data_IF_566529448222
#
_entry.id   IF_566529448222
#
_cell.length_a   1.000
_cell.length_b   1.000
_cell.length_c   1.000
_cell.angle_alpha   90.00
_cell.angle_beta   90.00
_cell.angle_gamma   90.00
#
_symmetry.space_group_name_H-M   'P 1'
#
loop_
_entity.id
_entity.type
_entity.pdbx_description
1 polymer ?
#
# COMPACT_ATOMS: atom_id res chain seq x y z
N UNK A 1 19.99 -5.07 5.25
CA UNK A 1 19.34 -3.89 5.02
C UNK A 1 20.46 -3.40 3.93
N UNK A 2 21.61 -3.25 4.07
CA UNK A 2 22.51 -2.62 2.57
C UNK A 2 22.44 -3.22 1.42
N UNK A 3 22.03 -4.63 1.37
CA UNK A 3 22.04 -4.98 -0.39
C UNK A 3 20.80 -4.47 -0.55
N UNK A 4 19.32 -4.77 0.15
CA UNK A 4 18.00 -4.18 -0.25
C UNK A 4 17.96 -2.70 -0.92
N UNK A 5 19.21 -1.77 -0.09
CA UNK A 5 19.08 -0.53 -0.32
C UNK A 5 20.35 -0.21 -1.63
N UNK A 6 20.98 -1.00 -1.84
CA UNK A 6 22.28 -0.84 -3.32
C UNK A 6 21.32 -1.41 -4.16
N UNK A 7 20.33 -2.67 -4.11
CA UNK A 7 19.41 -3.07 -5.31
C UNK A 7 18.57 -1.88 -5.54
N UNK A 8 18.19 -1.45 -4.84
CA UNK A 8 16.56 -0.45 -5.13
C UNK A 8 17.52 0.64 -5.78
N UNK A 9 18.41 1.52 -5.27
CA UNK A 9 19.28 2.58 -5.76
C UNK A 9 19.57 2.52 -7.43
N UNK A 10 20.29 1.09 -7.34
CA UNK A 10 20.64 0.83 -8.82
C UNK A 10 19.80 0.40 -9.47
N UNK A 11 18.55 -0.13 -9.40
CA UNK A 11 17.48 -0.01 -10.29
C UNK A 11 16.88 1.22 -10.80
N UNK A 12 16.54 2.17 -9.60
CA UNK A 12 16.30 3.50 -9.35
C UNK A 12 16.89 4.30 -10.83
N UNK A 13 18.20 4.18 -10.52
CA UNK A 13 19.48 4.66 -11.37
C UNK A 13 18.74 4.40 -12.84
N UNK A 14 18.53 2.90 -13.12
CA UNK A 14 18.16 2.61 -14.55
C UNK A 14 17.00 3.21 -15.10
N UNK A 15 16.36 2.89 -14.14
CA UNK A 15 14.87 3.40 -14.26
C UNK A 15 14.62 4.87 -14.87
N UNK A 16 15.34 5.95 -14.37
CA UNK A 16 15.66 7.31 -14.30
C UNK A 16 16.08 7.01 -15.80
N UNK A 17 17.43 7.01 -15.90
CA UNK A 17 17.65 6.61 -17.08
C UNK A 17 17.06 6.42 -18.16
N UNK A 18 16.03 5.06 -18.35
CA UNK A 18 15.05 4.79 -19.14
C UNK A 18 13.92 5.64 -19.32
N UNK A 19 13.63 6.36 -18.03
CA UNK A 19 12.71 7.87 -18.76
C UNK A 19 13.27 8.21 -19.19
N UNK A 20 14.72 9.34 -19.17
CA UNK A 20 15.09 10.44 -19.50
C UNK A 20 15.16 9.98 -21.48
N UNK A 21 15.91 8.65 -21.81
CA UNK A 21 16.33 8.44 -22.98
C UNK A 21 15.14 8.43 -23.66
N UNK A 22 13.73 7.45 -23.14
CA UNK A 22 13.15 6.36 -24.04
C UNK A 22 11.68 7.63 -23.76
N UNK A 23 11.50 7.98 -25.01
CA UNK A 23 9.58 8.42 -25.15
C UNK A 23 8.50 7.65 -25.19
N UNK A 24 8.64 6.44 -24.49
CA UNK A 24 7.68 5.55 -23.98
C UNK A 24 6.29 5.98 -23.43
N UNK A 25 5.60 5.40 -23.49
CA UNK A 25 4.21 5.35 -22.61
C UNK A 25 4.47 5.79 -20.65
N UNK A 26 4.24 6.89 -20.41
CA UNK A 26 4.50 7.16 -18.92
C UNK A 26 3.39 6.15 -18.29
N UNK A 27 2.95 5.34 -18.34
CA UNK A 27 2.54 4.46 -17.96
C UNK A 27 3.04 3.13 -17.40
N UNK A 28 3.76 2.97 -18.89
CA UNK A 28 4.29 1.81 -18.35
C UNK A 28 5.67 2.05 -17.81
N UNK A 29 6.33 3.36 -17.66
CA UNK A 29 7.03 3.74 -16.66
C UNK A 29 6.86 3.57 -15.01
N UNK A 30 5.69 4.25 -14.95
CA UNK A 30 4.83 3.77 -13.62
C UNK A 30 4.56 2.50 -12.94
N UNK A 31 4.22 1.51 -13.95
CA UNK A 31 4.43 0.56 -13.88
C UNK A 31 5.41 -0.19 -13.46
N UNK A 32 6.65 0.13 -13.91
CA UNK A 32 8.03 -0.41 -13.71
C UNK A 32 8.35 0.00 -12.40
N UNK A 33 8.04 1.70 -11.62
CA UNK A 33 8.54 2.26 -10.77
C UNK A 33 7.74 1.32 -9.69
N UNK A 34 6.40 1.45 -9.92
CA UNK A 34 5.32 0.27 -9.02
C UNK A 34 5.56 -0.83 -8.33
N UNK A 35 6.45 -1.86 -9.49
CA UNK A 35 6.94 -3.26 -9.36
C UNK A 35 8.16 -3.00 -8.87
N UNK A 36 9.15 -2.24 -8.86
CA UNK A 36 10.20 -1.64 -8.25
C UNK A 36 9.59 -1.37 -6.29
N UNK A 37 8.82 -0.98 -6.19
CA UNK A 37 8.68 -0.49 -4.54
C UNK A 37 7.64 -1.22 -4.13
N UNK A 38 7.05 -2.58 -5.02
CA UNK A 38 6.08 -3.66 -4.45
C UNK A 38 7.12 -5.10 -3.72
N UNK A 39 7.84 -5.38 -4.68
CA UNK A 39 9.47 -5.92 -4.56
C UNK A 39 10.27 -5.78 -3.33
N UNK A 40 10.53 -4.34 -2.96
CA UNK A 40 10.90 -3.61 -1.84
C UNK A 40 10.09 -3.79 -0.55
N UNK A 41 9.28 -3.88 -0.81
CA UNK A 41 8.16 -3.62 0.36
C UNK A 41 8.13 -5.32 0.81
N UNK A 42 8.04 -6.09 -0.35
CA UNK A 42 8.14 -7.81 -0.76
C UNK A 42 9.51 -8.60 0.13
N UNK A 43 10.29 -7.71 -0.09
CA UNK A 43 11.46 -8.39 -0.05
C UNK A 43 12.22 -8.00 1.86
N UNK A 44 11.61 -6.35 2.02
CA UNK A 44 11.54 -6.00 3.37
C UNK A 44 10.51 -6.70 4.62
N UNK A 45 9.57 -7.40 4.26
CA UNK A 45 8.50 -8.49 4.72
C UNK A 45 9.50 -9.72 5.19
N UNK A 46 10.15 -10.03 4.17
CA UNK A 46 11.02 -10.96 3.74
C UNK A 46 11.88 -11.54 5.28
N UNK A 47 12.35 -9.91 4.85
CA UNK A 47 13.70 -9.93 6.13
C UNK A 47 13.57 -9.63 7.51
N UNK A 48 12.25 -8.95 7.51
CA UNK A 48 11.57 -9.00 8.81
C UNK A 48 10.89 -10.12 9.60
N UNK A 49 10.63 -11.05 8.83
CA UNK A 49 10.17 -12.99 9.02
C UNK A 49 11.44 -13.73 9.70
N UNK A 50 12.39 -13.74 8.42
CA UNK A 50 13.96 -13.95 8.88
C UNK A 50 14.27 -13.24 10.23
N UNK A 51 14.03 -12.34 10.20
CA UNK A 51 14.90 -11.07 11.51
C UNK A 51 13.68 -11.67 12.61
N UNK A 52 12.41 -12.37 13.12
CA UNK A 52 11.91 -12.53 13.74
C UNK A 52 11.28 -13.99 13.96
N UNK A 53 12.19 -14.88 13.35
CA UNK A 53 12.12 -16.52 12.84
C UNK A 53 10.48 -16.78 12.74
N UNK A 54 9.88 -15.83 11.79
CA UNK A 54 8.71 -16.29 11.27
C UNK A 54 8.71 -17.22 11.07
N UNK A 55 7.78 -18.48 11.09
CA UNK A 55 8.00 -19.55 9.90
C UNK A 55 7.41 -18.69 8.46
N UNK A 56 8.15 -18.76 7.61
CA UNK A 56 7.82 -18.40 6.23
C UNK A 56 7.69 -19.54 5.29
N UNK A 57 7.40 -20.19 4.78
CA UNK A 57 7.67 -20.86 3.41
C UNK A 57 8.42 -20.52 2.49
N UNK A 58 8.68 -19.08 2.25
CA UNK A 58 9.65 -18.57 1.84
C UNK A 58 10.68 -19.34 1.25
N UNK A 59 10.87 -19.79 -0.13
CA UNK A 59 11.91 -21.15 -0.11
C UNK A 59 13.42 -20.44 0.04
N UNK A 60 13.99 -20.71 0.35
CA UNK A 60 15.73 -20.55 0.86
C UNK A 60 16.14 -19.72 -0.81
N UNK A 61 16.86 -19.16 -0.12
CA UNK A 61 18.04 -18.43 -2.30
C UNK A 61 18.24 -19.25 -2.77
N UNK A 62 17.78 -19.39 -3.73
CA UNK A 62 17.95 -19.81 -5.17
C UNK A 62 17.04 -21.12 -5.76
N UNK A 63 15.77 -21.46 -5.22
CA UNK A 63 14.85 -22.13 -5.68
C UNK A 63 14.32 -21.46 -6.87
N UNK A 64 13.94 -22.30 -7.94
CA UNK A 64 12.84 -21.26 -8.72
C UNK A 64 11.69 -21.43 -8.73
N UNK A 65 11.10 -20.37 -8.78
CA UNK A 65 9.75 -19.58 -8.22
C UNK A 65 8.62 -19.64 -9.21
N UNK A 66 7.51 -20.46 -9.03
CA UNK A 66 6.43 -19.59 -9.62
C UNK A 66 5.72 -18.43 -9.02
N UNK A 67 5.73 -17.41 -10.49
CA UNK A 67 5.40 -16.15 -9.99
C UNK A 67 3.99 -15.99 -8.81
N UNK A 68 3.30 -16.72 -8.86
CA UNK A 68 2.58 -16.87 -6.83
C UNK A 68 3.19 -16.25 -6.21
N UNK A 69 3.38 -14.97 -5.31
CA UNK A 69 3.94 -14.59 -4.25
C UNK A 69 3.64 -15.72 -3.04
N UNK A 70 2.60 -16.83 -3.19
CA UNK A 70 2.20 -17.57 -2.04
C UNK A 70 3.37 -17.77 -1.09
N UNK A 71 3.59 -16.75 0.11
CA UNK A 71 3.91 -16.33 0.85
C UNK A 71 2.92 -17.27 2.12
N UNK A 72 2.85 -18.31 2.95
CA UNK A 72 2.09 -18.90 4.03
C UNK A 72 1.76 -18.23 4.97
N UNK A 73 2.08 -17.09 4.96
CA UNK A 73 2.17 -16.11 6.35
C UNK A 73 0.63 -15.67 5.83
N UNK A 74 0.03 -15.40 7.21
CA UNK A 74 -1.54 -14.88 7.36
C UNK A 74 -1.61 -13.49 7.43
N UNK A 75 -0.62 -12.77 6.38
CA UNK A 75 -0.95 -11.52 6.27
C UNK A 75 -0.66 -11.07 4.98
N UNK A 76 -1.26 -10.06 4.89
CA UNK A 76 -1.42 -9.03 3.02
C UNK A 76 -0.92 -7.96 3.78
N UNK A 77 0.36 -6.89 2.89
CA UNK A 77 0.50 -6.11 2.43
C UNK A 77 -0.20 -5.41 1.93
N UNK A 78 -1.08 -4.16 1.78
CA UNK A 78 -1.61 -3.77 0.81
C UNK A 78 -1.03 -2.34 -0.24
N UNK A 79 -0.69 -1.95 -0.75
CA UNK A 79 -0.56 -1.04 -1.28
C UNK A 79 -1.86 -0.04 -1.68
N UNK A 80 -1.85 1.18 -0.95
CA UNK A 80 -2.90 2.42 -1.41
C UNK A 80 -2.59 3.22 -2.58
N UNK A 81 -3.44 4.20 -2.40
CA UNK A 81 -2.65 5.75 -3.12
C UNK A 81 -2.21 5.13 -4.45
N UNK A 82 -0.78 5.61 -4.74
CA UNK A 82 -0.06 5.96 -6.14
C UNK A 82 0.18 4.43 -6.17
N UNK A 83 0.64 3.54 -5.22
CA UNK A 83 1.20 2.34 -5.32
C UNK A 83 0.53 1.10 -4.94
N UNK A 84 -0.87 1.80 -4.99
CA UNK A 84 -2.17 0.32 -5.20
C UNK A 84 -2.69 0.53 -6.51
N UNK A 85 -2.48 1.52 -7.33
CA UNK A 85 -2.77 1.90 -8.42
C UNK A 85 -2.22 1.83 -9.63
N UNK A 86 -0.61 1.51 -9.24
CA UNK A 86 0.44 1.30 -10.44
C UNK A 86 0.57 2.37 -10.84
N UNK A 87 0.82 3.57 -10.13
CA UNK A 87 1.27 4.69 -10.15
C UNK A 87 2.32 5.26 -9.58
N UNK A 88 3.54 4.21 -8.82
CA UNK A 88 4.20 4.98 -7.99
C UNK A 88 5.39 5.57 -8.83
N UNK A 89 5.84 6.56 -8.00
CA UNK A 89 6.94 7.52 -8.77
C UNK A 89 8.34 7.61 -7.95
N UNK A 90 9.12 8.34 -8.42
CA UNK A 90 10.31 8.56 -7.49
C UNK A 90 10.26 9.57 -5.61
N UNK A 91 9.15 10.01 -6.10
CA UNK A 91 8.97 11.20 -5.06
C UNK A 91 7.72 10.81 -4.45
N UNK A 92 7.44 9.56 -4.63
CA UNK A 92 5.79 8.70 -3.63
C UNK A 92 6.08 8.05 -2.20
N UNK A 93 5.64 8.73 -1.69
CA UNK A 93 5.47 7.70 -0.10
C UNK A 93 4.48 6.59 -0.38
N UNK A 94 5.01 5.59 -0.07
CA UNK A 94 4.14 4.31 -0.05
C UNK A 94 3.78 4.11 0.99
N UNK A 95 2.06 4.18 0.96
CA UNK A 95 1.01 4.06 1.59
C UNK A 95 0.29 2.65 1.41
N UNK A 96 0.57 2.46 2.75
CA UNK A 96 0.62 0.46 3.06
C UNK A 96 -0.90 0.37 4.31
N UNK A 97 -1.20 -0.95 4.42
CA UNK A 97 -2.09 -1.08 4.96
C UNK A 97 -2.01 -3.01 5.45
N UNK A 98 -1.69 -3.01 6.67
CA UNK A 98 -1.47 -4.16 6.87
C UNK A 98 -2.81 -5.25 7.51
N UNK A 99 -2.94 -6.34 6.87
CA UNK A 99 -4.13 -6.95 7.00
C UNK A 99 -4.01 -8.25 7.18
N UNK A 100 -3.98 -8.98 8.29
CA UNK A 100 -3.99 -10.82 9.26
C UNK A 100 -5.03 -11.12 8.21
N UNK A 101 -5.23 -12.82 7.74
CA UNK A 101 -6.53 -13.30 7.58
C UNK A 101 -7.42 -13.29 8.33
N UNK A 102 -8.85 -13.50 8.09
CA UNK A 102 -9.76 -13.68 9.24
C UNK A 102 -9.46 -14.65 9.64
N UNK A 103 -10.38 -14.58 11.02
CA UNK A 103 -10.17 -15.27 12.26
C UNK A 103 -8.95 -15.58 13.07
N UNK A 104 -7.90 -14.76 12.78
CA UNK A 104 -6.67 -14.94 12.86
C UNK A 104 -6.99 -14.34 14.63
N UNK A 105 -6.22 -15.10 15.51
CA UNK A 105 -6.60 -14.49 16.81
C UNK A 105 -5.70 -13.02 17.40
N UNK A 106 -6.22 -12.89 18.21
CA UNK A 106 -6.22 -11.27 18.74
C UNK A 106 -4.50 -11.67 19.48
N UNK A 107 -4.53 -12.73 20.04
CA UNK A 107 -2.75 -12.83 20.71
C UNK A 107 -1.51 -13.34 19.32
N UNK A 108 -2.18 -13.54 18.72
CA UNK A 108 -1.63 -13.59 17.34
C UNK A 108 -1.24 -12.59 16.45
N UNK A 109 -1.88 -11.45 16.49
CA UNK A 109 -2.01 -9.99 15.90
C UNK A 109 -0.61 -9.16 16.54
N UNK A 110 -0.24 -9.51 17.63
CA UNK A 110 1.23 -9.08 18.38
C UNK A 110 2.37 -9.43 17.76
N UNK A 111 2.49 -10.95 16.97
CA UNK A 111 3.92 -11.12 16.55
C UNK A 111 3.34 -10.39 14.69
N UNK A 112 2.18 -10.18 14.12
CA UNK A 112 1.41 -9.41 13.21
C UNK A 112 2.61 -8.14 13.06
N UNK A 113 1.74 -6.88 13.83
CA UNK A 113 2.12 -6.21 14.46
C UNK A 113 3.86 -6.08 14.40
N UNK A 114 4.39 -6.67 14.94
CA UNK A 114 5.96 -6.82 15.42
C UNK A 114 6.51 -7.14 14.16
N UNK A 115 5.97 -8.02 13.14
CA UNK A 115 6.43 -7.94 11.72
C UNK A 115 6.01 -7.07 11.00
N UNK A 116 4.51 -6.35 11.11
CA UNK A 116 4.84 -4.96 10.14
C UNK A 116 5.70 -3.75 10.29
N UNK A 117 5.76 -3.50 12.08
CA UNK A 117 7.01 -2.59 12.36
C UNK A 117 8.49 -2.86 12.04
N UNK A 118 9.07 -3.89 11.89
CA UNK A 118 10.21 -4.78 11.10
C UNK A 118 10.05 -4.55 10.22
N UNK A 119 8.97 -4.34 9.16
CA UNK A 119 8.74 -4.01 7.36
C UNK A 119 9.42 -2.88 7.33
N UNK A 120 8.39 -1.76 8.08
CA UNK A 120 8.50 -0.47 8.13
C UNK A 120 9.87 0.29 8.64
N UNK A 121 10.25 -0.35 9.40
CA UNK A 121 12.07 0.15 9.95
C UNK A 121 12.90 -0.45 8.69
N UNK A 122 12.93 -1.53 8.35
CA UNK A 122 13.27 -1.99 7.01
C UNK A 122 13.66 -1.19 5.85
N UNK A 123 12.32 -0.64 5.41
CA UNK A 123 12.14 0.33 4.46
C UNK A 123 12.19 1.86 4.52
N UNK A 124 12.10 2.13 5.66
CA UNK A 124 11.80 3.65 6.11
C UNK A 124 13.22 4.35 6.70
N UNK A 125 14.19 3.38 7.66
CA UNK A 125 15.37 3.77 8.15
C UNK A 125 16.39 4.44 7.58
N UNK A 126 17.17 5.66 7.73
CA UNK A 126 18.30 6.26 7.06
C UNK A 126 19.29 5.34 7.27
N UNK A 127 19.93 4.62 6.97
CA UNK A 127 21.50 4.19 6.94
C UNK A 127 22.87 5.16 5.82
N UNK A 128 24.02 4.42 6.29
CA UNK A 128 24.59 5.05 5.38
C UNK A 128 24.77 4.93 3.47
N UNK A 129 23.91 4.05 3.48
CA UNK A 129 23.17 3.74 1.90
C UNK A 129 21.98 4.41 1.66
N UNK A 130 21.81 5.49 2.38
CA UNK A 130 20.39 6.02 2.18
C UNK A 130 18.80 5.63 2.35
N UNK A 131 17.70 5.96 2.25
CA UNK A 131 16.25 4.97 2.80
C UNK A 131 15.69 4.61 1.18
N UNK A 132 15.10 3.61 1.38
CA UNK A 132 14.60 3.50 -0.30
C UNK A 132 13.17 4.45 -0.72
N UNK A 133 11.97 4.66 0.85
CA UNK A 133 11.14 5.74 0.26
C UNK A 133 10.05 5.67 1.28
N UNK A 134 9.92 7.04 1.78
CA UNK A 134 8.81 6.94 2.88
C UNK A 134 7.45 6.05 2.98
N UNK A 135 7.01 5.72 4.22
CA UNK A 135 6.54 4.51 4.56
C UNK A 135 5.02 5.74 5.09
N UNK A 136 3.56 5.73 4.57
CA UNK A 136 2.87 5.90 5.46
C UNK A 136 1.83 4.85 5.31
N UNK A 137 0.77 5.12 6.89
CA UNK A 137 0.41 4.05 7.37
C UNK A 137 -0.74 4.28 7.66
N UNK A 138 -1.33 6.03 7.55
CA UNK A 138 -2.29 6.61 8.44
C UNK A 138 -3.44 6.66 7.54
N UNK A 139 -3.60 5.49 6.44
CA UNK A 139 -4.81 5.25 5.90
C UNK A 139 -5.26 4.09 5.92
N UNK A 140 -5.00 3.84 7.40
CA UNK A 140 -5.40 2.43 8.33
C UNK A 140 -6.83 2.50 8.82
N UNK A 141 -7.67 1.54 9.10
CA UNK A 141 -9.07 2.54 9.71
C UNK A 141 -8.77 3.10 11.43
N UNK A 142 -9.27 4.17 11.69
CA UNK A 142 -9.19 4.87 12.66
C UNK A 142 -7.80 5.82 12.54
N UNK A 143 -7.25 5.63 11.65
CA UNK A 143 -5.89 6.24 11.09
C UNK A 143 -4.57 6.21 12.04
N UNK A 144 -4.30 7.13 12.74
CA UNK A 144 -3.01 7.20 13.93
C UNK A 144 -3.63 6.88 14.99
N UNK A 145 -4.72 6.73 15.32
CA UNK A 145 -5.17 5.88 16.85
C UNK A 145 -5.49 4.09 16.73
N UNK A 146 -5.71 3.85 15.11
CA UNK A 146 -6.23 2.54 14.82
C UNK A 146 -4.60 1.60 15.10
N UNK A 147 -5.06 0.49 15.57
CA UNK A 147 -4.37 -1.14 15.38
C UNK A 147 -3.14 -0.64 13.83
N UNK A 148 -1.92 -1.07 14.21
CA UNK A 148 -1.69 -1.35 12.83
C UNK A 148 -1.88 -2.40 11.48
N UNK A 149 -2.13 -3.76 12.72
CA UNK A 149 -2.51 -4.90 11.90
C UNK A 149 -3.73 -4.94 12.00
N UNK A 150 -4.87 -4.95 11.31
CA UNK A 150 -6.06 -5.17 11.86
C UNK A 150 -6.90 -6.84 11.19
N UNK A 151 -7.78 -7.62 11.38
CA UNK A 151 -8.18 -8.74 10.69
C UNK A 151 -8.92 -8.69 9.22
N UNK A 152 -9.25 -9.04 8.47
CA UNK A 152 -10.11 -9.22 7.43
C UNK A 152 -11.33 -8.52 8.09
N UNK A 153 -11.74 -9.25 8.77
CA UNK A 153 -13.21 -9.39 9.49
C UNK A 153 -13.25 -7.87 9.98
N UNK A 154 -12.25 -7.45 10.62
CA UNK A 154 -12.29 -5.76 11.05
C UNK A 154 -12.09 -5.04 10.03
N UNK A 155 -11.55 -5.06 9.18
CA UNK A 155 -11.58 -4.17 8.07
C UNK A 155 -12.62 -4.34 6.99
N UNK A 156 -13.75 -5.32 7.12
CA UNK A 156 -15.00 -5.11 6.55
C UNK A 156 -15.96 -4.34 6.78
N UNK A 157 -16.14 -5.01 8.40
CA UNK A 157 -16.51 -4.46 9.69
C UNK A 157 -16.37 -2.68 9.49
N UNK A 158 -15.18 -2.67 9.79
CA UNK A 158 -15.11 -0.63 9.56
C UNK A 158 -15.85 -0.32 8.28
N UNK A 159 -15.42 -0.95 6.87
CA UNK A 159 -15.75 -0.32 6.00
C UNK A 159 -17.23 -0.31 5.72
N UNK A 160 -18.00 -1.29 6.32
CA UNK A 160 -19.15 -0.65 5.95
C UNK A 160 -19.89 -0.34 7.05
N UNK A 161 -19.53 -0.02 8.47
CA UNK A 161 -20.53 0.15 9.89
C UNK A 161 -19.62 1.89 9.79
N UNK A 162 -18.16 2.02 9.66
CA UNK A 162 -17.80 3.51 10.29
C UNK A 162 -16.87 4.45 9.61
N UNK A 163 -16.76 3.75 8.30
CA UNK A 163 -15.04 4.54 7.74
C UNK A 163 -16.13 5.27 6.85
N UNK A 164 -15.26 7.13 6.37
CA UNK A 164 -15.82 8.12 5.99
C UNK A 164 -15.65 7.64 4.44
N UNK A 165 -16.86 8.31 3.50
CA UNK A 165 -16.86 7.90 2.36
C UNK A 165 -15.72 7.93 1.27
N UNK A 166 -14.37 9.24 1.85
CA UNK A 166 -13.37 9.21 1.07
C UNK A 166 -12.31 7.93 1.58
N UNK A 167 -12.81 7.13 3.16
CA UNK A 167 -11.94 6.20 3.10
C UNK A 167 -12.48 5.38 2.30
N UNK A 168 -13.55 4.83 2.16
CA UNK A 168 -13.94 4.30 0.58
C UNK A 168 -13.69 4.05 -0.37
N UNK A 169 -13.35 5.39 -0.36
CA UNK A 169 -12.79 5.42 -1.77
C UNK A 169 -11.58 5.00 -2.01
N UNK A 170 -10.65 5.46 -0.93
CA UNK A 170 -8.68 4.95 -1.05
C UNK A 170 -9.15 3.21 -0.89
N UNK A 171 -10.11 2.91 -0.13
CA UNK A 171 -9.76 1.42 -0.30
C UNK A 171 -10.50 0.76 -1.70
N UNK A 172 -11.26 1.04 -2.21
CA UNK A 172 -11.64 0.14 -3.43
C UNK A 172 -10.43 0.85 -4.32
N UNK A 173 -9.14 1.33 -4.14
CA UNK A 173 -7.39 1.37 -4.80
C UNK A 173 -6.94 0.60 -3.91
N UNK A 174 -7.08 -0.34 -3.19
CA UNK A 174 -5.96 -1.48 -2.20
C UNK A 174 -5.38 -2.67 -3.65
N UNK A 175 -4.31 -2.72 -3.72
CA UNK A 175 -3.84 -3.74 -3.96
C UNK A 175 -3.16 -4.61 -3.67
N UNK A 176 -2.71 -6.06 -3.57
CA UNK A 176 -1.55 -6.35 -2.26
C UNK A 176 -0.58 -6.65 -3.22
N UNK A 177 0.72 -6.02 -2.41
CA UNK A 177 2.10 -6.22 -2.83
C UNK A 177 3.31 -6.71 -1.90
N UNK A 178 2.63 -7.61 -1.31
CA UNK A 178 3.36 -8.29 0.14
C UNK A 178 2.36 -8.88 0.52
N UNK A 179 3.62 -10.23 1.19
CA UNK A 179 2.73 -11.24 1.93
C UNK A 179 1.95 -12.04 1.45
N UNK A 180 0.28 -12.62 1.50
CA UNK A 180 -0.31 -13.86 0.74
C UNK A 180 -1.07 -13.00 -0.19
N UNK A 181 -0.76 -13.21 -1.37
CA UNK A 181 -0.58 -12.41 -2.61
C UNK A 181 -2.64 -13.31 -2.87
N UNK A 182 -2.92 -14.55 -2.77
CA UNK A 182 -3.88 -14.92 -2.98
C UNK A 182 -5.30 -14.67 -2.25
N UNK A 183 -4.80 -14.21 -0.95
CA UNK A 183 -5.60 -13.97 0.05
C UNK A 183 -5.75 -12.59 -0.01
N UNK A 184 -4.81 -12.08 -0.16
CA UNK A 184 -5.12 -10.34 -0.75
C UNK A 184 -6.05 -10.32 -1.75
N UNK A 185 -6.07 -10.61 -2.76
CA UNK A 185 -7.09 -10.82 -4.01
C UNK A 185 -8.21 -10.83 -3.43
N UNK A 186 -8.47 -12.01 -2.51
CA UNK A 186 -9.90 -12.73 -2.05
C UNK A 186 -10.38 -10.91 -1.45
N UNK A 187 -9.21 -10.55 -0.58
CA UNK A 187 -9.82 -9.51 0.74
C UNK A 187 -10.50 -8.06 -0.39
N UNK A 188 -9.34 -7.67 -1.29
CA UNK A 188 -9.74 -6.86 -1.99
C UNK A 188 -10.88 -6.81 -2.84
N UNK A 189 -11.55 -7.96 -3.62
CA UNK A 189 -12.56 -8.26 -3.87
C UNK A 189 -13.50 -8.37 -3.06
N UNK A 190 -13.85 -8.99 -2.02
CA UNK A 190 -15.34 -8.67 -0.96
C UNK A 190 -14.95 -7.21 -0.22
N UNK A 191 -13.85 -6.91 0.06
CA UNK A 191 -13.97 -5.19 0.17
C UNK A 191 -14.43 -4.27 -1.19
N UNK A 192 -14.54 -3.82 -2.61
CA UNK A 192 -14.87 -3.60 -3.19
C UNK A 192 -16.57 -3.98 -3.13
N UNK A 193 -16.96 -5.55 -3.25
CA UNK A 193 -18.53 -5.63 -2.64
C UNK A 193 -19.19 -4.67 -1.58
N UNK A 194 -18.76 -4.82 -0.45
CA UNK A 194 -18.99 -4.40 0.94
C UNK A 194 -19.30 -2.91 0.11
N UNK A 195 -18.14 -1.87 -0.29
CA UNK A 195 -18.08 -0.44 -0.34
C UNK A 195 -19.18 -0.23 -1.65
N UNK A 196 -19.26 -1.28 -2.76
CA UNK A 196 -19.98 -0.74 -3.86
C UNK A 196 -21.68 -0.80 -3.15
N UNK A 197 -21.82 -1.90 -2.16
CA UNK A 197 -23.17 -2.05 -1.41
C UNK A 197 -23.42 -0.68 -0.64
N UNK A 198 -22.54 -0.32 0.31
CA UNK A 198 -22.66 0.42 0.94
C UNK A 198 -23.08 2.26 -0.21
N UNK A 199 -22.15 2.30 -1.09
CA UNK A 199 -22.23 3.48 -1.38
C UNK A 199 -23.66 3.69 -2.52
N UNK A 200 -24.10 2.80 -2.91
CA UNK A 200 -25.28 2.06 -3.93
C UNK A 200 -26.78 2.22 -2.83
N UNK A 201 -26.37 2.40 -1.55
CA UNK A 201 -26.86 2.28 -0.47
C UNK A 201 -27.26 4.33 0.76
N UNK A 202 -26.32 4.85 0.01
CA UNK A 202 -26.03 5.91 0.73
C UNK A 202 -26.92 7.43 0.34
N UNK A 203 -27.49 8.04 0.90
CA UNK A 203 -28.65 8.59 0.70
C UNK A 203 -28.19 10.07 0.26
N UNK A 204 -26.91 10.50 0.35
CA UNK A 204 -26.41 11.81 -0.21
C UNK A 204 -25.03 11.77 -0.52
N UNK A 205 -24.62 10.64 -1.31
CA UNK A 205 -23.37 10.35 -1.61
C UNK A 205 -22.57 11.65 -2.44
N UNK A 206 -23.07 12.29 -3.15
CA UNK A 206 -22.87 13.10 -3.90
C UNK A 206 -22.30 14.43 -3.49
N UNK A 207 -23.40 14.52 -2.99
CA UNK A 207 -23.38 15.46 -1.58
C UNK A 207 -21.91 15.98 -0.82
N UNK A 208 -22.16 14.69 -0.15
CA UNK A 208 -20.72 13.96 0.78
C UNK A 208 -19.56 14.25 -0.09
N UNK A 209 -19.22 13.55 -1.33
CA UNK A 209 -18.30 13.74 -2.09
C UNK A 209 -17.52 15.44 -2.65
N UNK A 210 -18.68 15.89 -3.25
CA UNK A 210 -18.29 17.59 -3.11
C UNK A 210 -18.01 18.48 -1.97
N UNK A 211 -18.42 18.04 -0.55
CA UNK A 211 -17.94 18.51 0.77
C UNK A 211 -16.56 18.42 0.64
N UNK A 212 -16.55 17.10 0.70
CA UNK A 212 -15.11 16.48 0.96
C UNK A 212 -13.77 17.24 -0.39
N UNK A 213 -14.54 17.09 -1.19
CA UNK A 213 -13.66 17.75 -2.63
C UNK A 213 -13.41 19.39 -2.12
N UNK A 214 -14.35 20.36 -1.90
CA UNK A 214 -14.08 21.76 -2.02
C UNK A 214 -13.18 21.41 -0.32
N UNK A 215 -13.44 20.72 1.03
CA UNK A 215 -12.89 20.70 1.69
C UNK A 215 -11.01 20.83 1.53
N UNK A 216 -10.96 19.64 0.78
CA UNK A 216 -9.03 19.53 -0.16
C UNK A 216 -9.06 20.86 -0.74
N UNK A 217 -9.50 21.27 -1.58
CA UNK A 217 -9.06 22.53 -2.38
C UNK A 217 -8.99 23.91 -1.70
N UNK A 218 -9.49 24.36 -0.56
CA UNK A 218 -9.88 25.19 0.28
C UNK A 218 -7.89 25.14 1.34
N UNK A 219 -7.95 23.78 1.93
CA UNK A 219 -7.25 22.75 2.25
C UNK A 219 -5.51 23.35 2.20
N UNK A 220 -5.21 23.11 0.91
CA UNK A 220 -3.93 23.61 -0.09
C UNK A 220 -3.62 24.57 0.01
N UNK A 221 -2.55 25.30 0.71
CA UNK A 221 -1.82 26.53 1.02
C UNK A 221 -0.87 26.63 -0.20
N UNK A 222 -0.73 25.57 -1.30
CA UNK A 222 -0.29 25.55 -2.63
C UNK A 222 -0.81 26.69 -3.63
N UNK A 223 0.09 27.29 -4.56
CA UNK A 223 -0.62 28.25 -5.64
C UNK A 223 -1.48 27.39 -6.82
N UNK A 224 -1.92 28.12 -7.26
CA UNK A 224 -3.34 27.29 -8.05
C UNK A 224 -3.11 26.82 -9.68
N UNK A 225 -1.76 26.73 -9.49
CA UNK A 225 -0.90 25.63 -10.53
C UNK A 225 -1.00 24.15 -10.19
N UNK A 226 -1.17 23.67 -8.91
CA UNK A 226 -1.17 22.29 -8.63
C UNK A 226 -2.20 21.80 -9.99
N UNK A 227 -1.10 20.90 -10.49
CA UNK A 227 -1.84 19.34 -11.24
C UNK A 227 -2.68 18.50 -10.66
N UNK A 228 -2.41 18.74 -9.23
CA UNK A 228 -3.21 17.20 -8.15
C UNK A 228 -4.44 17.92 -7.86
N UNK A 229 -4.54 19.09 -7.20
CA UNK A 229 -5.39 19.46 -5.99
C UNK A 229 -6.19 20.47 -6.76
N UNK A 230 -5.85 21.19 -8.08
CA UNK A 230 -6.66 22.48 -8.74
C UNK A 230 -8.23 21.44 -9.62
N UNK A 231 -8.78 22.62 -9.79
CA UNK A 231 -10.10 22.09 -10.35
C UNK A 231 -10.15 22.05 -11.80
N UNK A 232 -10.13 20.66 -12.19
CA UNK A 232 -9.48 19.77 -13.36
C UNK A 232 -8.61 19.12 -13.21
N UNK A 233 -7.58 18.91 -12.00
CA UNK A 233 -6.61 18.27 -11.54
C UNK A 233 -6.59 16.85 -11.26
N UNK A 234 -5.79 16.30 -10.76
CA UNK A 234 -5.94 14.66 -10.54
C UNK A 234 -7.03 14.03 -10.08
N UNK A 235 -7.48 14.97 -8.79
CA UNK A 235 -8.20 14.70 -7.81
C UNK A 235 -9.95 14.51 -8.44
N UNK A 236 -9.62 15.29 -9.55
CA UNK A 236 -10.99 15.26 -9.99
C UNK A 236 -11.75 13.78 -10.95
N UNK A 237 -10.35 13.72 -11.50
CA UNK A 237 -10.65 12.22 -12.18
C UNK A 237 -10.60 11.28 -11.51
#
# INVERSE_FOLDING_TARGET
MALLRRHYRTHVLALAAADLVSLGSIFASLDRWSALAARSVASALWMAAEGLDVPSRLGRLGEPREPSGDTSLPLVVFGLGRLGLSEFDLASDADLLFVAAPATPRDQLALWTRLAEKTIEILSSYTRDGTLFAIDTRLRPRGREGELVITEDELLSYVTESAQVWEGLTYLKVAPVAGDIGLGIGIASRLTVRLLERFASHPDLEGELHRMRRRLEREVTVRPSNTKTAPGGYYDV
#
